data_IF_126292897776
#
_entry.id   IF_126292897776
#
_cell.length_a   1.000
_cell.length_b   1.000
_cell.length_c   1.000
_cell.angle_alpha   90.00
_cell.angle_beta   90.00
_cell.angle_gamma   90.00
#
_symmetry.space_group_name_H-M   'P 1'
#
loop_
_entity.id
_entity.type
_entity.pdbx_description
1 polymer ?
#
# COMPACT_ATOMS: atom_id res chain seq x y z
N UNK A 1 -17.14 11.96 -27.18
CA UNK A 1 -16.00 11.83 -26.56
C UNK A 1 -15.56 10.19 -27.09
N UNK A 2 -14.19 9.88 -27.37
CA UNK A 2 -14.16 8.28 -27.22
C UNK A 2 -13.67 8.45 -26.14
N UNK A 3 -13.84 7.26 -24.73
CA UNK A 3 -13.24 6.62 -24.20
C UNK A 3 -11.82 5.51 -24.19
N UNK A 4 -11.08 5.94 -23.68
CA UNK A 4 -9.94 5.39 -23.33
C UNK A 4 -10.04 3.63 -23.63
N UNK A 5 -9.08 2.85 -24.02
CA UNK A 5 -9.29 1.52 -24.47
C UNK A 5 -8.07 0.77 -23.30
N UNK A 6 -7.97 1.37 -22.80
CA UNK A 6 -7.10 0.40 -21.20
C UNK A 6 -6.94 2.17 -20.25
N UNK A 7 -7.18 1.54 -18.96
CA UNK A 7 -6.97 2.58 -18.03
C UNK A 7 -6.11 1.82 -16.64
N UNK A 8 -5.09 2.23 -16.53
CA UNK A 8 -4.39 1.74 -14.92
C UNK A 8 -5.03 2.22 -14.08
N UNK A 9 -5.37 1.00 -12.95
CA UNK A 9 -5.26 1.36 -11.84
C UNK A 9 -4.29 1.34 -11.19
N UNK A 10 -3.94 2.66 -10.27
CA UNK A 10 -2.93 2.47 -9.01
C UNK A 10 -3.32 2.57 -7.63
N UNK A 11 -3.27 1.45 -7.28
CA UNK A 11 -3.92 0.90 -5.84
C UNK A 11 -2.90 1.98 -4.77
N UNK A 12 -3.51 2.48 -4.25
CA UNK A 12 -3.03 3.51 -2.82
C UNK A 12 -3.33 3.45 -1.42
N UNK A 13 -4.14 2.28 -0.94
CA UNK A 13 -4.87 2.19 -0.01
C UNK A 13 -3.41 1.79 1.08
N UNK A 14 -2.77 0.76 0.92
CA UNK A 14 -1.61 0.31 1.90
C UNK A 14 -0.93 1.56 2.20
N UNK A 15 -0.62 2.76 1.21
CA UNK A 15 0.28 3.71 1.58
C UNK A 15 -1.03 5.30 1.96
N UNK A 16 -1.58 5.21 1.41
CA UNK A 16 -2.28 7.03 1.39
C UNK A 16 -3.76 6.91 1.99
N UNK A 17 -4.27 5.47 2.01
CA UNK A 17 -5.36 5.12 2.99
C UNK A 17 -4.86 4.87 4.09
N UNK A 18 -4.07 3.89 4.37
CA UNK A 18 -3.73 3.87 5.63
C UNK A 18 -3.26 5.03 6.48
N UNK A 19 -2.60 5.54 6.03
CA UNK A 19 -1.62 7.03 6.42
C UNK A 19 -2.83 8.16 7.25
N UNK A 20 -4.04 7.97 6.49
CA UNK A 20 -5.12 8.87 7.51
C UNK A 20 -5.78 7.92 8.16
N UNK A 21 -5.92 6.92 8.58
CA UNK A 21 -6.61 5.68 9.49
C UNK A 21 -6.25 5.62 10.63
N UNK A 22 -6.87 5.33 11.54
CA UNK A 22 -6.22 4.34 12.51
C UNK A 22 -4.97 3.48 12.52
N UNK A 23 -4.10 3.23 13.24
CA UNK A 23 -2.82 2.29 13.27
C UNK A 23 -3.62 0.77 13.19
N UNK A 24 -3.02 0.45 12.25
CA UNK A 24 -2.99 -0.95 11.97
C UNK A 24 -1.68 -1.75 12.20
N UNK A 25 -2.00 -2.79 12.25
CA UNK A 25 -0.73 -3.62 12.79
C UNK A 25 -0.04 -3.86 11.62
N UNK A 26 1.43 -4.52 11.72
CA UNK A 26 2.09 -5.05 10.48
C UNK A 26 2.04 -6.01 10.30
N UNK A 27 1.26 -6.77 10.54
CA UNK A 27 0.50 -7.98 10.43
C UNK A 27 -0.61 -7.88 9.20
N UNK A 28 -1.55 -7.38 9.89
CA UNK A 28 -2.34 -6.57 8.99
C UNK A 28 -1.99 -6.14 7.62
N UNK A 29 -1.40 -4.95 7.40
CA UNK A 29 -0.92 -4.57 6.82
C UNK A 29 -0.21 -5.60 5.79
N UNK A 30 0.77 -6.33 6.07
CA UNK A 30 1.17 -7.36 5.10
C UNK A 30 0.03 -8.15 4.45
N UNK A 31 -0.87 -8.71 5.28
CA UNK A 31 -2.12 -9.30 4.56
C UNK A 31 -2.94 -8.22 4.07
N UNK A 32 -3.10 -6.66 3.71
CA UNK A 32 -3.64 -6.09 3.00
C UNK A 32 -3.05 -6.47 1.15
N UNK A 33 -1.63 -6.07 1.65
CA UNK A 33 -1.02 -5.76 0.42
C UNK A 33 -0.54 -7.56 -0.47
N UNK A 34 -0.62 -8.43 0.44
CA UNK A 34 -0.65 -10.03 -0.09
C UNK A 34 -1.56 -10.06 -0.98
N UNK A 35 -2.73 -9.55 -0.16
CA UNK A 35 -4.19 -10.12 -0.88
C UNK A 35 -4.29 -9.35 -1.93
N UNK A 36 -3.80 -8.08 -2.22
CA UNK A 36 -4.22 -7.02 -3.31
C UNK A 36 -3.13 -7.42 -4.51
N UNK A 37 -1.85 -8.13 -4.39
CA UNK A 37 -0.75 -8.36 -5.14
C UNK A 37 -1.78 -9.80 -5.95
N UNK A 38 -2.62 -10.66 -5.47
CA UNK A 38 -2.97 -11.95 -5.96
C UNK A 38 -4.73 -11.24 -6.54
N UNK A 39 -5.02 -9.87 -6.69
CA UNK A 39 -5.99 -9.02 -7.97
C UNK A 39 -5.58 -8.81 -9.18
N UNK A 40 -4.50 -9.44 -9.37
CA UNK A 40 -4.20 -8.41 -11.02
C UNK A 40 -3.85 -7.35 -10.85
N UNK A 41 -3.65 -6.60 -10.01
CA UNK A 41 -3.36 -5.36 -10.04
C UNK A 41 -1.60 -4.95 -10.55
N UNK A 42 -1.43 -3.86 -11.26
CA UNK A 42 -0.10 -3.89 -11.84
C UNK A 42 0.68 -2.97 -10.91
N UNK A 43 0.13 -2.10 -9.92
CA UNK A 43 0.88 -1.27 -9.10
C UNK A 43 -0.05 -1.13 -8.03
N UNK A 44 0.47 -1.48 -7.07
CA UNK A 44 0.43 -0.94 -5.43
C UNK A 44 1.02 -0.48 -4.92
N UNK A 45 1.02 0.99 -4.06
CA UNK A 45 1.71 1.48 -3.19
C UNK A 45 1.36 1.12 -2.35
N UNK A 46 2.67 0.59 -1.45
CA UNK A 46 2.87 -0.59 -0.11
C UNK A 46 3.45 0.18 1.03
N UNK A 47 3.85 1.63 1.08
CA UNK A 47 4.45 2.13 2.09
C UNK A 47 4.93 3.75 2.23
N UNK A 48 5.82 4.08 2.37
CA UNK A 48 6.22 5.28 2.51
C UNK A 48 7.14 5.22 3.23
N UNK A 49 8.75 6.33 3.24
CA UNK A 49 9.84 6.21 3.31
C UNK A 49 10.01 7.91 4.26
N UNK A 50 8.77 7.86 4.60
CA UNK A 50 9.57 9.57 5.27
C UNK A 50 9.53 9.31 6.72
N UNK A 51 9.70 10.80 7.63
CA UNK A 51 10.18 10.81 8.79
C UNK A 51 9.01 10.17 9.38
N UNK A 52 9.45 8.82 10.51
CA UNK A 52 8.30 8.44 11.71
C UNK A 52 7.81 9.55 12.62
N UNK A 53 8.22 10.26 13.16
CA UNK A 53 8.22 11.32 13.51
C UNK A 53 7.12 12.21 13.09
N UNK A 54 6.78 12.56 11.72
CA UNK A 54 5.80 12.85 11.45
C UNK A 54 4.83 12.00 10.65
N UNK A 55 4.98 11.48 10.28
CA UNK A 55 3.99 10.05 10.12
C UNK A 55 4.14 8.16 10.58
N UNK A 56 3.71 8.32 11.51
CA UNK A 56 3.84 7.45 12.28
C UNK A 56 3.66 5.94 11.97
N UNK A 57 2.25 6.30 11.44
CA UNK A 57 1.48 5.04 10.70
C UNK A 57 2.48 4.20 9.65
N UNK A 58 3.27 5.11 8.98
CA UNK A 58 4.75 4.41 7.76
C UNK A 58 5.47 3.90 8.17
N UNK A 59 6.24 3.94 9.90
CA UNK A 59 7.43 4.07 10.04
C UNK A 59 7.68 2.21 10.15
N UNK A 60 6.49 1.28 9.88
CA UNK A 60 7.17 0.04 9.64
C UNK A 60 7.19 -0.23 7.88
N UNK A 61 7.06 1.07 7.29
CA UNK A 61 6.94 0.24 5.61
C UNK A 61 8.31 -0.35 5.25
N UNK A 62 9.52 -0.15 6.04
CA UNK A 62 11.10 -1.59 5.85
C UNK A 62 10.57 -2.98 5.88
N UNK A 63 10.20 -2.98 6.53
CA UNK A 63 9.45 -4.28 7.71
C UNK A 63 8.89 -4.48 6.80
N UNK A 64 7.75 -4.08 6.14
CA UNK A 64 6.71 -4.25 5.83
C UNK A 64 6.79 -5.08 3.82
N UNK A 65 8.22 -4.11 3.20
CA UNK A 65 8.84 -4.45 2.31
C UNK A 65 9.77 -5.77 2.18
N UNK A 66 10.02 -6.06 3.12
CA UNK A 66 10.92 -7.73 3.59
C UNK A 66 9.63 -8.54 3.71
N UNK A 67 8.66 -8.64 4.04
CA UNK A 67 7.31 -9.11 4.47
C UNK A 67 6.66 -9.93 3.32
N UNK A 68 6.51 -9.15 2.34
CA UNK A 68 5.40 -8.98 1.20
C UNK A 68 5.76 -9.78 0.22
N UNK A 69 4.95 -10.70 -0.57
CA UNK A 69 5.03 -11.78 -1.58
C UNK A 69 5.04 -10.60 -2.73
N UNK A 70 6.02 -10.90 -3.72
CA UNK A 70 6.27 -10.43 -5.09
C UNK A 70 5.59 -11.17 -6.89
#
# INVERSE_FOLDING_TARGET
MALPKYVKIVEVGARDGLQNEKAVTLADKVTLVNALSKTGLKVIETGSFVSPKWVPQMADSSELFSLIER
#
